data_IF_198643113392
#
_entry.id   IF_198643113392
#
_cell.length_a   1.000
_cell.length_b   1.000
_cell.length_c   1.000
_cell.angle_alpha   90.00
_cell.angle_beta   90.00
_cell.angle_gamma   90.00
#
_symmetry.space_group_name_H-M   'P 1'
#
loop_
_entity.id
_entity.type
_entity.pdbx_description
1 polymer ?
#
# COMPACT_ATOMS: atom_id res chain seq x y z
N UNK A 1 14.21 32.77 -11.01
CA UNK A 1 12.98 32.37 -11.19
C UNK A 1 12.10 33.27 -10.25
N UNK A 2 10.89 33.45 -10.61
CA UNK A 2 10.04 34.50 -9.39
C UNK A 2 9.17 33.67 -8.67
N UNK A 3 8.77 33.98 -7.90
CA UNK A 3 8.42 33.64 -6.24
C UNK A 3 7.26 32.72 -6.57
N UNK A 4 6.05 33.26 -7.68
CA UNK A 4 5.03 32.50 -7.98
C UNK A 4 6.04 31.11 -9.57
N UNK A 5 6.77 31.14 -9.76
CA UNK A 5 7.75 30.20 -10.58
C UNK A 5 7.86 28.80 -9.58
N UNK A 6 8.27 29.38 -8.70
CA UNK A 6 8.57 28.49 -7.46
C UNK A 6 7.74 27.44 -6.97
N UNK A 7 6.50 28.23 -6.59
CA UNK A 7 4.95 28.13 -6.02
C UNK A 7 4.88 26.89 -6.78
N UNK A 8 4.18 27.26 -8.15
CA UNK A 8 3.72 26.82 -9.52
C UNK A 8 5.10 25.07 -9.37
N UNK A 9 5.99 25.03 -9.47
CA UNK A 9 6.83 23.91 -9.44
C UNK A 9 6.52 23.37 -8.06
N UNK A 10 6.63 23.67 -6.84
CA UNK A 10 6.46 22.66 -5.75
C UNK A 10 4.93 22.13 -5.74
N UNK A 11 4.16 22.83 -6.39
CA UNK A 11 2.77 22.30 -6.32
C UNK A 11 2.84 21.15 -7.44
N UNK A 12 3.00 21.75 -8.75
CA UNK A 12 3.41 20.39 -10.00
C UNK A 12 4.33 18.88 -9.42
N UNK A 13 5.05 19.38 -8.51
CA UNK A 13 5.85 18.33 -7.60
C UNK A 13 5.52 17.17 -7.09
N UNK A 14 4.75 17.87 -6.31
CA UNK A 14 3.89 17.26 -4.91
C UNK A 14 2.55 16.59 -5.65
N UNK A 15 1.82 17.67 -7.41
CA UNK A 15 0.62 16.79 -7.75
C UNK A 15 1.21 15.30 -8.50
N UNK A 16 2.50 15.39 -9.46
CA UNK A 16 2.93 14.51 -9.58
C UNK A 16 3.41 13.20 -8.71
N UNK A 17 4.03 13.67 -7.50
CA UNK A 17 4.11 12.63 -7.01
C UNK A 17 2.68 11.98 -6.35
N UNK A 18 1.86 12.75 -5.93
CA UNK A 18 0.02 12.13 -5.67
C UNK A 18 0.00 10.96 -6.63
N UNK A 19 0.04 11.39 -7.68
CA UNK A 19 -0.66 10.88 -8.65
C UNK A 19 0.05 9.20 -9.11
N UNK A 20 1.44 8.81 -9.47
CA UNK A 20 2.23 7.89 -9.12
C UNK A 20 2.09 7.20 -7.74
N UNK A 21 1.78 7.58 -6.66
CA UNK A 21 1.33 7.37 -5.54
C UNK A 21 0.21 6.81 -5.31
N UNK A 22 -0.73 7.31 -6.01
CA UNK A 22 -2.73 6.27 -6.25
C UNK A 22 -2.25 5.24 -7.26
N UNK A 23 -1.52 5.59 -8.20
CA UNK A 23 -1.33 4.10 -9.45
C UNK A 23 -0.71 2.88 -8.42
N UNK A 24 0.35 3.14 -7.88
CA UNK A 24 0.66 2.37 -7.06
C UNK A 24 0.02 1.78 -5.82
N UNK A 25 -1.11 2.49 -5.04
CA UNK A 25 -1.61 2.32 -4.62
C UNK A 25 -2.60 1.22 -4.76
N UNK A 26 -3.44 1.44 -6.13
CA UNK A 26 -4.06 0.84 -6.98
C UNK A 26 -3.68 -0.73 -7.22
N UNK A 27 -2.57 -0.95 -7.93
CA UNK A 27 -1.61 -2.14 -8.00
C UNK A 27 -1.56 -3.39 -6.59
N UNK A 28 -1.09 -2.42 -5.35
CA UNK A 28 -0.97 -2.55 -4.01
C UNK A 28 -2.24 -3.11 -3.62
N UNK A 29 -3.79 -2.75 -3.92
CA UNK A 29 -4.34 -3.05 -3.48
C UNK A 29 -4.84 -4.45 -4.04
N UNK A 30 -5.17 -4.63 -5.22
CA UNK A 30 -5.17 -5.47 -6.29
C UNK A 30 -4.24 -6.80 -6.06
N UNK A 31 -3.07 -6.12 -6.13
CA UNK A 31 -2.27 -7.50 -5.92
C UNK A 31 -2.68 -8.46 -4.23
N UNK A 32 -2.82 -7.55 -3.37
CA UNK A 32 -3.16 -7.74 -2.00
C UNK A 32 -4.36 -8.82 -1.77
N UNK A 33 -5.69 -8.34 -2.46
CA UNK A 33 -7.05 -9.13 -2.55
C UNK A 33 -6.76 -10.28 -3.45
N UNK A 34 -5.68 -10.13 -4.77
CA UNK A 34 -5.60 -11.54 -5.42
C UNK A 34 -5.09 -12.44 -4.85
N UNK A 35 -4.05 -11.79 -4.20
CA UNK A 35 -3.46 -12.94 -2.81
C UNK A 35 -4.07 -13.73 -1.18
N UNK A 36 -5.23 -12.64 -1.06
CA UNK A 36 -5.73 -13.29 -0.54
C UNK A 36 -6.72 -14.21 -0.41
N UNK A 37 -7.34 -13.97 -1.90
CA UNK A 37 -8.02 -15.21 -2.56
C UNK A 37 -7.33 -16.49 -3.19
N UNK A 38 -6.26 -16.52 -3.83
CA UNK A 38 -5.87 -17.30 -3.90
C UNK A 38 -5.31 -18.08 -2.88
N UNK A 39 -5.23 -17.98 -1.91
CA UNK A 39 -5.17 -19.04 -0.70
C UNK A 39 -6.15 -19.23 0.31
N UNK A 40 -7.02 -18.40 0.29
CA UNK A 40 -8.92 -19.15 0.16
C UNK A 40 -9.01 -20.10 -0.66
N UNK A 41 -9.22 -19.54 -2.35
CA UNK A 41 -9.14 -20.29 -3.63
C UNK A 41 -8.60 -22.12 -3.17
N UNK A 42 -7.02 -21.84 -2.69
CA UNK A 42 -6.32 -23.21 -2.63
C UNK A 42 -6.28 -24.30 -1.36
N UNK A 43 -6.83 -23.45 -0.32
CA UNK A 43 -7.82 -24.63 0.52
C UNK A 43 -9.05 -24.97 0.38
N UNK A 44 -9.80 -24.06 -0.42
CA UNK A 44 -11.38 -24.52 -0.74
C UNK A 44 -10.90 -25.92 -1.60
N UNK A 45 -9.56 -26.05 -2.47
CA UNK A 45 -9.34 -27.07 -3.33
C UNK A 45 -9.29 -28.03 -2.77
N UNK A 46 -8.42 -27.82 -1.73
CA UNK A 46 -7.76 -28.86 -0.96
C UNK A 46 -8.56 -29.93 -0.28
N UNK A 47 -9.89 -29.30 0.52
CA UNK A 47 -10.62 -29.44 1.00
C UNK A 47 -11.58 -30.58 0.07
N UNK A 48 -11.92 -30.07 -0.91
CA UNK A 48 -12.79 -30.63 -2.16
C UNK A 48 -12.21 -31.51 -2.35
N UNK A 49 -10.95 -31.71 -2.89
CA UNK A 49 -10.49 -32.99 -3.18
C UNK A 49 -10.54 -34.00 -2.68
N UNK A 50 -9.87 -33.42 -1.32
CA UNK A 50 -9.75 -34.65 0.12
C UNK A 50 -11.54 -35.48 0.24
N UNK A 51 -12.29 -33.91 0.06
CA UNK A 51 -13.44 -34.91 0.20
C UNK A 51 -14.43 -35.69 -1.05
N UNK A 52 -14.18 -35.12 -2.13
CA UNK A 52 -14.37 -36.20 -3.41
C UNK A 52 -13.86 -37.47 -3.77
N UNK A 53 -12.57 -37.86 -2.87
CA UNK A 53 -11.73 -38.60 -3.29
C UNK A 53 -11.91 -39.33 -1.90
N UNK A 54 -12.35 -39.26 -0.77
CA UNK A 54 -12.64 -39.75 0.63
C UNK A 54 -11.22 -40.09 1.08
N UNK A 55 -10.21 -39.29 0.90
CA UNK A 55 -8.89 -38.59 2.13
C UNK A 55 -8.95 -38.47 2.83
N UNK A 56 -8.20 -38.12 3.89
CA UNK A 56 -8.14 -37.69 4.70
C UNK A 56 -7.48 -35.98 4.44
N UNK A 57 -8.13 -35.29 5.35
CA UNK A 57 -7.95 -33.98 5.13
C UNK A 57 -6.30 -33.71 5.54
N UNK A 58 -5.12 -33.06 4.92
CA UNK A 58 -3.68 -32.75 5.21
C UNK A 58 -3.94 -31.77 6.24
N UNK A 59 -4.28 -31.97 7.93
CA UNK A 59 -4.67 -31.12 8.60
C UNK A 59 -3.21 -30.46 8.75
N UNK A 60 -1.94 -31.04 9.08
CA UNK A 60 -0.75 -30.18 9.34
C UNK A 60 -0.67 -29.24 7.71
N UNK A 61 -0.70 -29.62 6.62
CA UNK A 61 -0.70 -28.08 5.46
C UNK A 61 -1.67 -27.28 5.58
N UNK A 62 -2.77 -27.38 6.07
CA UNK A 62 -3.83 -26.56 6.53
C UNK A 62 -3.46 -25.35 7.16
N UNK A 63 -2.89 -26.48 8.44
CA UNK A 63 -2.38 -25.49 9.75
C UNK A 63 -1.23 -24.34 9.01
N UNK A 64 -0.76 -25.42 8.33
CA UNK A 64 0.48 -24.13 7.71
C UNK A 64 0.18 -22.88 6.86
N UNK A 65 -1.00 -23.30 6.17
CA UNK A 65 -1.16 -22.33 5.43
C UNK A 65 -2.03 -21.09 6.02
N UNK A 66 -2.74 -21.81 6.95
CA UNK A 66 -3.39 -20.47 8.01
C UNK A 66 -2.21 -20.07 8.68
N UNK A 67 -1.08 -20.41 9.19
CA UNK A 67 0.09 -20.11 9.85
C UNK A 67 0.21 -18.91 8.69
N UNK A 68 1.14 -19.27 7.71
CA UNK A 68 1.72 -18.70 6.25
C UNK A 68 0.64 -17.27 6.16
N UNK A 69 -0.93 -17.55 5.68
CA UNK A 69 -2.07 -16.57 5.93
C UNK A 69 -1.86 -15.33 6.80
N UNK A 70 -1.84 -15.87 7.72
CA UNK A 70 -1.76 -14.57 9.17
C UNK A 70 -0.20 -14.15 9.25
N UNK A 71 0.88 -14.68 8.88
CA UNK A 71 1.97 -13.89 8.81
C UNK A 71 2.20 -12.66 7.62
N UNK A 72 1.56 -13.24 6.63
CA UNK A 72 1.71 -12.45 5.21
C UNK A 72 0.81 -11.51 5.77
N UNK A 73 -0.08 -11.48 6.48
CA UNK A 73 -1.25 -10.21 6.89
C UNK A 73 -0.88 -9.41 7.39
N UNK A 74 0.19 -9.65 8.49
CA UNK A 74 1.21 -9.01 9.65
C UNK A 74 2.11 -8.56 9.03
N UNK A 75 2.93 -8.84 7.72
CA UNK A 75 3.78 -8.01 6.71
C UNK A 75 2.85 -7.11 5.79
N UNK A 76 2.10 -7.43 5.57
CA UNK A 76 1.34 -6.32 4.90
C UNK A 76 0.67 -5.14 5.78
N UNK A 77 0.33 -5.60 6.70
CA UNK A 77 -0.08 -4.35 8.07
C UNK A 77 1.09 -3.33 8.17
N UNK A 78 2.63 -4.15 8.44
CA UNK A 78 3.44 -2.86 8.49
C UNK A 78 3.93 -2.31 8.00
N UNK A 79 3.65 -2.90 6.08
CA UNK A 79 4.05 -2.56 5.21
C UNK A 79 2.72 -1.02 4.99
N UNK A 80 2.17 -1.27 5.21
CA UNK A 80 0.81 -0.23 5.11
C UNK A 80 1.03 1.01 5.87
N UNK A 81 1.39 0.72 7.23
CA UNK A 81 1.74 1.64 8.00
C UNK A 81 2.47 2.21 7.79
N UNK A 82 4.09 2.02 7.30
CA UNK A 82 5.39 2.20 6.86
C UNK A 82 4.93 3.59 5.69
N UNK A 83 4.00 3.05 4.42
CA UNK A 83 3.69 3.91 4.05
C UNK A 83 2.54 4.86 3.86
N UNK A 84 2.13 4.87 4.96
CA UNK A 84 1.03 5.99 5.59
C UNK A 84 2.00 7.16 6.10
N UNK A 85 3.13 6.63 7.55
CA UNK A 85 4.23 7.54 7.87
C UNK A 85 4.83 8.11 6.67
N UNK A 86 5.13 7.36 5.72
CA UNK A 86 6.01 8.14 4.57
C UNK A 86 4.87 9.52 3.97
N UNK A 87 3.42 9.23 3.48
CA UNK A 87 2.94 10.36 3.45
C UNK A 87 2.77 11.44 4.10
N UNK A 88 2.51 11.00 5.16
CA UNK A 88 2.55 12.11 6.31
C UNK A 88 3.42 13.10 5.93
N UNK A 89 5.15 12.58 6.01
CA UNK A 89 6.43 13.18 5.76
C UNK A 89 6.63 13.79 4.55
N UNK A 90 6.13 13.21 3.41
CA UNK A 90 6.12 14.14 2.30
C UNK A 90 4.69 15.26 2.21
N UNK A 91 3.79 15.29 2.78
CA UNK A 91 3.10 16.21 2.86
C UNK A 91 3.58 17.24 4.12
N UNK A 92 4.00 16.70 5.15
CA UNK A 92 4.80 17.86 6.04
C UNK A 92 5.76 18.84 5.30
N UNK A 93 6.51 17.74 4.68
CA UNK A 93 7.92 18.80 3.41
C UNK A 93 7.46 19.95 2.81
N UNK A 94 5.98 19.01 1.87
CA UNK A 94 5.80 20.03 0.79
C UNK A 94 5.23 21.59 1.68
N UNK A 95 4.14 21.12 2.73
CA UNK A 95 3.53 22.16 3.51
C UNK A 95 4.61 23.51 4.08
N UNK A 96 5.75 23.06 4.52
CA UNK A 96 6.85 23.62 5.32
C UNK A 96 7.65 24.60 3.65
N UNK A 97 7.45 23.97 2.72
CA UNK A 97 8.01 24.53 1.26
C UNK A 97 7.01 25.46 0.97
N UNK A 98 5.70 25.14 0.93
CA UNK A 98 4.80 26.47 0.59
C UNK A 98 4.59 27.42 1.50
N UNK A 99 4.84 27.31 3.23
CA UNK A 99 4.68 28.00 4.04
C UNK A 99 6.31 29.26 4.01
N UNK A 100 7.17 28.69 3.83
CA UNK A 100 8.27 29.47 3.50
C UNK A 100 8.30 30.30 2.14
N UNK A 101 6.96 29.59 1.16
CA UNK A 101 7.39 30.84 -0.02
C UNK A 101 6.32 31.35 0.09
N UNK A 102 5.65 31.26 0.72
CA UNK A 102 4.24 32.33 1.23
C UNK A 102 4.92 33.27 2.31
N UNK A 103 6.03 33.23 2.78
CA UNK A 103 6.83 33.89 3.29
C UNK A 103 7.75 35.30 2.83
N UNK A 104 8.20 34.43 1.68
CA UNK A 104 9.28 34.88 0.85
C UNK A 104 8.25 35.69 -0.10
N UNK A 105 6.92 35.60 -0.52
CA UNK A 105 6.03 36.05 -1.09
C UNK A 105 5.39 37.90 -0.51
N UNK A 106 5.37 37.26 0.85
CA UNK A 106 4.85 38.47 1.82
C UNK A 106 6.19 39.75 1.66
N UNK A 107 7.30 39.06 1.70
CA UNK A 107 8.49 40.31 1.70
C UNK A 107 8.76 41.32 0.32
N UNK A 108 8.50 40.30 -0.58
CA UNK A 108 8.65 41.37 -1.97
C UNK A 108 7.15 41.52 -2.63
#
# INVERSE_FOLDING_TARGET
MNINDKISKVESDHQVFRRKVAEYELDYQDMKRDAKRLSEDLTDLIISYCHNHHQELPMLELCQLEENRDNFEKRISRFETRLSQTYQEENKLYNQNMESLEKEKKKV
#
